data_IF_121689713182
#
_entry.id   IF_121689713182
#
_cell.length_a   1.000
_cell.length_b   1.000
_cell.length_c   1.000
_cell.angle_alpha   90.00
_cell.angle_beta   90.00
_cell.angle_gamma   90.00
#
_symmetry.space_group_name_H-M   'P 1'
#
loop_
_entity.id
_entity.type
_entity.pdbx_description
1 polymer ?
#
# COMPACT_ATOMS: atom_id res chain seq x y z
N UNK A 1 -7.28 0.75 -17.78
CA UNK A 1 -6.74 2.29 -17.48
C UNK A 1 -8.43 2.97 -17.51
N UNK A 2 -8.24 4.23 -16.95
CA UNK A 2 -9.42 5.13 -17.04
C UNK A 2 -8.29 6.27 -17.10
N UNK A 3 -8.64 7.39 -17.92
CA UNK A 3 -8.49 9.12 -18.41
C UNK A 3 -8.48 9.53 -17.34
N UNK A 4 -7.81 10.35 -16.46
CA UNK A 4 -7.89 11.63 -15.63
C UNK A 4 -7.25 12.95 -15.91
N UNK A 5 -7.80 13.90 -15.75
CA UNK A 5 -7.21 15.23 -16.09
C UNK A 5 -7.54 15.76 -14.42
N UNK A 6 -5.91 16.61 -14.55
CA UNK A 6 -5.68 17.38 -13.29
C UNK A 6 -5.14 18.60 -13.21
N UNK A 7 -5.46 19.85 -13.16
CA UNK A 7 -4.76 20.68 -12.53
C UNK A 7 -3.70 20.95 -12.03
N UNK A 8 -2.74 21.23 -12.44
CA UNK A 8 -1.32 21.35 -11.23
C UNK A 8 -0.24 22.35 -11.85
N UNK A 9 0.34 23.10 -10.82
CA UNK A 9 1.39 24.29 -11.00
C UNK A 9 2.65 23.83 -12.00
N UNK A 10 3.19 24.77 -13.08
CA UNK A 10 4.07 24.34 -13.67
C UNK A 10 5.21 23.76 -13.22
N UNK A 11 5.82 24.33 -12.18
CA UNK A 11 6.97 23.89 -11.36
C UNK A 11 7.30 22.42 -11.50
N UNK A 12 5.81 21.45 -11.09
CA UNK A 12 5.48 20.54 -10.55
C UNK A 12 5.69 19.29 -12.01
N UNK A 13 5.66 20.15 -13.10
CA UNK A 13 5.56 19.37 -14.51
C UNK A 13 6.65 19.32 -14.88
N UNK A 14 7.63 20.41 -14.66
CA UNK A 14 8.99 20.76 -15.21
C UNK A 14 9.69 19.51 -14.36
N UNK A 15 9.55 19.23 -13.22
CA UNK A 15 10.17 18.00 -12.37
C UNK A 15 9.55 17.19 -12.78
N UNK A 16 8.45 16.67 -13.23
CA UNK A 16 8.02 15.40 -13.39
C UNK A 16 8.80 15.00 -15.10
N UNK A 17 9.12 16.02 -15.81
CA UNK A 17 10.07 16.15 -17.25
C UNK A 17 11.03 16.04 -16.86
N UNK A 18 11.78 16.71 -15.93
CA UNK A 18 13.08 16.04 -15.95
C UNK A 18 13.49 14.20 -15.19
N UNK A 19 12.66 13.99 -14.40
CA UNK A 19 12.58 12.65 -13.75
C UNK A 19 12.27 11.36 -15.13
N UNK A 20 11.42 12.44 -16.46
CA UNK A 20 11.68 11.65 -17.59
C UNK A 20 12.58 11.48 -18.45
N UNK A 21 13.37 13.16 -18.37
CA UNK A 21 14.53 13.18 -19.12
C UNK A 21 15.85 12.27 -18.91
N UNK A 22 15.69 12.08 -17.81
CA UNK A 22 16.76 11.32 -16.87
C UNK A 22 16.93 9.30 -16.89
N UNK A 23 15.62 9.44 -17.11
CA UNK A 23 15.13 7.74 -18.08
C UNK A 23 14.98 7.16 -16.62
N UNK A 24 14.65 7.77 -15.98
CA UNK A 24 13.54 7.03 -14.40
C UNK A 24 12.10 6.74 -14.70
N UNK A 25 11.58 7.25 -15.67
CA UNK A 25 9.97 6.87 -16.05
C UNK A 25 10.01 7.03 -17.84
N UNK A 26 9.15 6.24 -18.01
CA UNK A 26 9.32 5.97 -19.41
C UNK A 26 8.19 7.08 -19.93
N UNK A 27 7.39 7.82 -19.25
CA UNK A 27 6.26 8.80 -19.54
C UNK A 27 5.50 9.75 -18.05
N UNK A 28 5.36 10.83 -18.24
CA UNK A 28 4.84 11.83 -16.89
C UNK A 28 3.79 10.82 -15.99
N UNK A 29 2.80 10.09 -17.25
CA UNK A 29 1.97 9.16 -16.95
C UNK A 29 2.15 8.23 -15.98
N UNK A 30 3.56 7.59 -16.51
CA UNK A 30 3.77 6.63 -15.53
C UNK A 30 4.52 6.91 -14.67
N UNK A 31 5.29 7.85 -14.68
CA UNK A 31 5.74 8.95 -12.92
C UNK A 31 4.52 8.97 -12.31
N UNK A 32 3.76 9.57 -12.61
CA UNK A 32 2.69 9.77 -11.84
C UNK A 32 1.80 9.08 -11.34
N UNK A 33 1.52 7.76 -11.95
CA UNK A 33 1.28 6.46 -11.84
C UNK A 33 1.90 5.81 -10.40
N UNK A 34 2.84 6.20 -10.80
CA UNK A 34 4.07 5.83 -9.48
C UNK A 34 4.30 6.32 -8.21
N UNK A 35 3.98 7.56 -8.53
CA UNK A 35 3.91 8.11 -7.38
C UNK A 35 2.51 7.81 -6.35
N UNK A 36 1.15 7.89 -7.08
CA UNK A 36 0.01 7.43 -6.25
C UNK A 36 0.18 6.00 -5.73
N UNK A 37 0.76 5.18 -6.28
CA UNK A 37 1.09 3.67 -5.79
C UNK A 37 1.67 3.69 -5.20
N UNK A 38 2.83 4.92 -4.69
CA UNK A 38 3.62 4.69 -3.41
C UNK A 38 2.65 5.58 -2.98
N UNK A 39 1.99 6.48 -3.09
CA UNK A 39 1.15 7.29 -2.07
C UNK A 39 0.10 6.07 -0.97
N UNK A 40 -0.54 5.43 -2.00
CA UNK A 40 -1.39 4.84 -1.84
C UNK A 40 -0.83 2.99 -0.50
N UNK A 41 -0.01 2.69 -1.29
CA UNK A 41 0.88 2.21 -0.74
C UNK A 41 1.29 2.25 0.99
N UNK A 42 2.13 3.70 0.97
CA UNK A 42 2.16 3.81 2.40
C UNK A 42 1.07 4.29 3.50
N UNK A 43 0.05 5.34 2.77
CA UNK A 43 -1.08 5.31 3.44
C UNK A 43 -2.25 4.24 3.92
N UNK A 44 -2.04 3.88 3.20
CA UNK A 44 -3.19 2.38 3.14
C UNK A 44 -2.65 1.05 3.94
N UNK A 45 -1.11 0.69 3.65
CA UNK A 45 -0.91 -0.65 3.57
C UNK A 45 -0.42 -0.64 4.95
N UNK A 46 0.07 0.91 5.48
CA UNK A 46 0.38 1.17 7.10
C UNK A 46 -0.21 1.02 8.02
N UNK A 47 -1.93 1.31 7.48
CA UNK A 47 -3.14 1.31 8.76
C UNK A 47 -3.49 -0.50 8.52
N UNK A 48 -3.39 -1.27 7.72
CA UNK A 48 -3.57 -2.75 7.49
C UNK A 48 -3.29 -3.55 7.75
N UNK A 49 -1.49 -3.19 8.28
CA UNK A 49 -0.51 -4.05 8.68
C UNK A 49 -1.03 -4.27 10.12
N UNK A 50 -1.06 -2.63 11.17
CA UNK A 50 -1.75 -2.59 12.14
C UNK A 50 -2.85 -3.13 12.38
N UNK A 51 -3.93 -3.75 11.69
CA UNK A 51 -4.99 -4.48 11.92
C UNK A 51 -4.83 -5.83 11.75
N UNK A 52 -3.88 -6.55 11.18
CA UNK A 52 -3.75 -7.92 11.10
C UNK A 52 -3.15 -8.82 11.84
N UNK A 53 -2.17 -7.82 12.28
CA UNK A 53 -1.38 -8.32 13.63
C UNK A 53 -2.37 -8.15 14.87
N UNK A 54 -3.70 -8.02 14.30
CA UNK A 54 -4.15 -7.77 16.01
C UNK A 54 -5.34 -9.02 15.69
N UNK A 55 -5.83 -9.38 14.57
CA UNK A 55 -6.71 -10.09 14.34
C UNK A 55 -5.94 -11.85 14.01
N UNK A 56 -4.73 -11.85 13.64
CA UNK A 56 -3.67 -13.16 13.83
C UNK A 56 -3.37 -13.27 15.52
N UNK A 57 -3.36 -12.41 16.38
CA UNK A 57 -2.98 -12.91 17.67
C UNK A 57 -4.52 -13.39 18.70
N UNK A 58 -5.30 -13.11 18.13
CA UNK A 58 -6.41 -13.20 18.75
C UNK A 58 -7.00 -14.81 18.40
N UNK A 59 -6.97 -15.10 17.47
CA UNK A 59 -6.95 -16.58 16.63
C UNK A 59 -6.25 -17.19 17.43
N UNK A 60 -4.69 -17.17 17.34
CA UNK A 60 -3.49 -17.99 18.17
C UNK A 60 -3.87 -17.80 19.20
N UNK A 61 -4.78 -16.75 19.97
CA UNK A 61 -4.76 -17.25 21.57
C UNK A 61 -6.46 -18.42 21.73
N UNK A 62 -7.26 -18.33 20.77
CA UNK A 62 -8.49 -19.01 20.92
C UNK A 62 -7.93 -20.29 21.09
N UNK A 63 -7.04 -20.85 20.04
CA UNK A 63 -6.86 -21.93 19.67
C UNK A 63 -5.85 -22.93 20.67
N UNK A 64 -4.89 -22.18 21.17
CA UNK A 64 -3.88 -22.62 22.51
C UNK A 64 -4.93 -22.82 23.89
N UNK A 65 -6.26 -21.82 23.70
CA UNK A 65 -6.96 -22.10 25.28
C UNK A 65 -8.00 -23.28 24.91
N UNK A 66 -8.03 -23.87 23.35
CA UNK A 66 -9.35 -24.69 23.27
C UNK A 66 -8.94 -26.39 23.57
N UNK A 67 -7.34 -26.40 23.88
CA UNK A 67 -7.27 -28.09 24.40
C UNK A 67 -7.50 -27.93 25.56
N UNK A 68 -8.74 -27.98 25.41
CA UNK A 68 -9.80 -29.09 26.92
C UNK A 68 -9.30 -30.79 26.56
N UNK A 69 -8.59 -30.86 27.12
CA UNK A 69 -8.05 -32.38 27.13
C UNK A 69 -9.27 -33.44 27.89
N UNK A 70 -9.84 -33.61 26.60
CA UNK A 70 -10.75 -34.78 27.61
C UNK A 70 -10.56 -35.87 27.55
N UNK A 71 -9.63 -35.80 28.54
CA UNK A 71 -9.42 -37.29 29.35
C UNK A 71 -10.55 -38.16 29.90
N UNK A 72 -10.73 -39.19 28.88
CA UNK A 72 -11.63 -39.94 28.47
C UNK A 72 -11.36 -41.46 29.23
N UNK A 73 -11.54 -42.28 30.14
CA UNK A 73 -11.16 -42.98 31.50
C UNK A 73 -11.68 -44.57 30.50
#
# INVERSE_FOLDING_TARGET
MRIITVKIPESYLEGLEELVNIGRYSSRSEAIRAAIRDLLKKELWDMESSKKEREENDEDRIERRGRIVRVTI
#
